data_IF_736015236754
#
_entry.id   IF_736015236754
#
_cell.length_a   1.000
_cell.length_b   1.000
_cell.length_c   1.000
_cell.angle_alpha   90.00
_cell.angle_beta   90.00
_cell.angle_gamma   90.00
#
_symmetry.space_group_name_H-M   'P 1'
#
loop_
_entity.id
_entity.type
_entity.pdbx_description
1 polymer ?
#
# COMPACT_ATOMS: atom_id res chain seq x y z
N UNK A 1 72.17 -21.37 -7.23
CA UNK A 1 71.34 -19.98 -7.07
C UNK A 1 70.49 -20.46 -6.68
N UNK A 2 69.70 -20.32 -5.24
CA UNK A 2 68.59 -20.61 -4.92
C UNK A 2 67.56 -19.35 -5.43
N UNK A 3 66.04 -19.86 -5.62
CA UNK A 3 65.36 -18.94 -6.08
C UNK A 3 64.40 -19.21 -5.37
N UNK A 4 63.56 -18.30 -4.11
CA UNK A 4 62.82 -18.70 -3.87
C UNK A 4 61.35 -19.09 -3.20
N UNK A 5 60.85 -19.95 -2.59
CA UNK A 5 59.19 -19.86 -2.76
C UNK A 5 59.05 -19.08 -2.19
N UNK A 6 57.21 -18.02 -2.99
CA UNK A 6 56.63 -17.08 -2.44
C UNK A 6 55.16 -17.61 -2.15
N UNK A 7 54.20 -17.93 -1.08
CA UNK A 7 52.99 -18.38 -0.67
C UNK A 7 52.03 -18.10 -1.38
N UNK A 8 50.79 -19.08 -1.91
CA UNK A 8 49.80 -18.87 -2.38
C UNK A 8 48.89 -17.96 -1.34
N UNK A 9 48.90 -16.73 -1.74
CA UNK A 9 46.81 -16.38 -1.00
C UNK A 9 46.04 -17.04 -0.57
N UNK A 10 45.49 -17.39 0.28
CA UNK A 10 43.78 -17.83 0.18
C UNK A 10 42.90 -17.02 -0.44
N UNK A 11 42.07 -16.89 -1.07
CA UNK A 11 40.77 -16.33 -1.16
C UNK A 11 40.09 -15.97 -0.14
N UNK A 12 39.87 -14.98 0.07
CA UNK A 12 38.74 -13.99 0.95
C UNK A 12 37.64 -14.14 0.74
N UNK A 13 37.01 -15.14 -0.41
CA UNK A 13 36.22 -15.28 -0.94
C UNK A 13 34.62 -16.57 -0.34
N UNK A 14 35.36 -17.04 0.83
CA UNK A 14 34.85 -17.99 1.46
C UNK A 14 33.95 -17.40 2.94
N UNK A 15 34.38 -16.48 3.31
CA UNK A 15 34.17 -15.93 4.49
C UNK A 15 32.81 -15.01 4.52
N UNK A 16 32.48 -14.17 3.50
CA UNK A 16 31.84 -13.39 2.97
C UNK A 16 30.30 -14.19 2.91
N UNK A 17 29.98 -15.62 2.84
CA UNK A 17 28.59 -16.36 2.60
C UNK A 17 28.42 -16.97 4.16
N UNK A 18 29.14 -17.38 4.66
CA UNK A 18 28.89 -17.43 6.44
C UNK A 18 28.23 -16.60 7.18
N UNK A 19 28.78 -15.29 6.77
CA UNK A 19 28.39 -14.22 7.61
C UNK A 19 26.75 -13.80 6.81
N UNK A 20 26.89 -13.69 5.56
CA UNK A 20 25.60 -13.66 5.15
C UNK A 20 24.65 -14.60 5.53
N UNK A 21 24.22 -15.80 5.87
CA UNK A 21 23.65 -16.79 6.15
C UNK A 21 22.97 -16.58 7.88
N UNK A 22 24.07 -16.45 8.74
CA UNK A 22 23.82 -16.12 10.12
C UNK A 22 23.16 -14.72 10.23
N UNK A 23 23.03 -13.87 9.35
CA UNK A 23 21.93 -12.37 9.28
C UNK A 23 20.89 -12.73 9.29
N UNK A 24 20.11 -13.90 7.78
CA UNK A 24 19.36 -14.43 7.87
C UNK A 24 18.05 -15.57 8.15
N UNK A 25 18.76 -15.84 9.23
CA UNK A 25 18.21 -17.10 10.03
C UNK A 25 16.86 -16.67 10.73
N UNK A 26 16.96 -15.18 11.28
CA UNK A 26 15.84 -14.94 12.36
C UNK A 26 14.67 -14.43 11.36
N UNK A 27 14.71 -14.10 10.30
CA UNK A 27 13.99 -14.07 9.06
C UNK A 27 13.01 -15.07 8.96
N UNK A 28 13.61 -16.22 9.02
CA UNK A 28 12.82 -17.76 8.45
C UNK A 28 12.05 -17.86 9.80
N UNK A 29 12.60 -17.72 10.89
CA UNK A 29 11.87 -18.46 12.30
C UNK A 29 10.45 -17.92 12.89
N UNK A 30 10.16 -16.68 12.23
CA UNK A 30 9.09 -16.05 12.76
C UNK A 30 7.86 -16.69 11.68
N UNK A 31 7.17 -18.16 11.77
CA UNK A 31 6.31 -18.70 11.32
C UNK A 31 5.05 -17.69 11.73
N UNK A 32 4.21 -17.27 11.37
CA UNK A 32 2.63 -16.49 11.45
C UNK A 32 2.23 -17.48 12.31
N UNK A 33 1.98 -17.69 13.79
CA UNK A 33 0.83 -18.18 14.52
C UNK A 33 -0.35 -17.88 14.06
N UNK A 34 -1.16 -18.80 13.69
CA UNK A 34 -2.61 -18.95 13.19
C UNK A 34 -3.55 -18.37 14.74
N UNK A 35 -3.57 -16.72 14.08
CA UNK A 35 -5.02 -16.95 15.47
C UNK A 35 -6.24 -16.78 15.26
N UNK A 36 -6.77 -18.43 15.80
CA UNK A 36 -8.22 -18.55 15.74
C UNK A 36 -8.93 -17.94 16.73
N UNK A 37 -9.49 -16.10 16.42
CA UNK A 37 -10.42 -15.47 16.79
C UNK A 37 -11.99 -15.55 16.59
N UNK A 38 -12.47 -15.63 17.50
CA UNK A 38 -13.86 -15.92 17.21
C UNK A 38 -14.17 -15.16 16.04
N UNK A 39 -15.73 -15.44 15.40
CA UNK A 39 -16.42 -14.69 14.74
C UNK A 39 -16.24 -13.74 14.42
N UNK A 40 -16.25 -12.31 13.79
CA UNK A 40 -16.96 -11.03 14.30
C UNK A 40 -18.72 -11.60 13.76
N UNK A 41 -19.10 -10.38 15.08
CA UNK A 41 -20.27 -10.11 14.98
C UNK A 41 -20.73 -10.10 13.11
N UNK A 42 -22.07 -9.62 12.84
CA UNK A 42 -21.93 -9.52 11.37
C UNK A 42 -22.60 -7.76 11.42
N UNK A 43 -22.09 -7.50 10.31
CA UNK A 43 -21.95 -6.01 9.65
C UNK A 43 -23.51 -5.08 9.98
N UNK A 44 -22.99 -4.16 10.70
CA UNK A 44 -24.28 -3.30 10.92
C UNK A 44 -25.00 -3.10 9.19
N UNK A 45 -26.28 -3.10 9.17
CA UNK A 45 -27.09 -3.08 8.20
C UNK A 45 -26.36 -1.32 7.27
N UNK A 46 -26.29 -1.52 5.78
CA UNK A 46 -25.32 -0.37 5.06
C UNK A 46 -26.47 0.48 5.67
N UNK A 47 -25.93 1.81 6.43
CA UNK A 47 -26.46 3.13 6.40
C UNK A 47 -26.68 3.91 4.89
N UNK A 48 -27.69 3.89 4.34
CA UNK A 48 -28.05 4.32 3.30
C UNK A 48 -27.81 5.78 3.31
N UNK A 49 -26.77 6.24 2.53
CA UNK A 49 -26.25 7.58 2.56
C UNK A 49 -27.22 8.29 1.98
N UNK A 50 -28.26 9.32 3.04
CA UNK A 50 -29.14 9.60 2.48
C UNK A 50 -28.87 11.07 1.45
N UNK A 51 -28.45 11.08 0.39
CA UNK A 51 -28.09 11.96 -0.35
C UNK A 51 -30.16 13.20 -0.62
N UNK A 52 -30.11 13.02 0.77
CA UNK A 52 -30.89 14.59 1.05
C UNK A 52 -30.08 16.02 0.88
N UNK A 53 -29.86 16.45 -0.17
CA UNK A 53 -29.09 17.46 -0.36
C UNK A 53 -30.04 18.76 -0.28
N UNK A 54 -30.75 19.03 1.17
CA UNK A 54 -31.88 19.88 1.17
C UNK A 54 -31.23 21.25 1.60
N UNK A 55 -30.97 21.83 -0.28
CA UNK A 55 -30.58 23.44 0.07
C UNK A 55 -31.58 23.94 0.94
N UNK A 56 -30.99 24.06 2.02
CA UNK A 56 -31.22 24.78 2.97
C UNK A 56 -30.45 26.34 3.29
N UNK A 57 -30.76 27.69 2.94
CA UNK A 57 -30.57 28.49 3.14
C UNK A 57 -31.20 28.99 4.61
N UNK A 58 -30.08 28.74 5.56
CA UNK A 58 -29.90 29.03 6.97
C UNK A 58 -28.99 30.30 7.28
N UNK A 59 -29.62 31.37 7.43
CA UNK A 59 -29.80 32.47 8.08
C UNK A 59 -28.68 32.38 9.16
N UNK A 60 -27.59 33.01 9.21
CA UNK A 60 -26.33 33.31 10.49
C UNK A 60 -27.61 33.19 11.73
N UNK A 61 -27.05 31.59 12.58
CA UNK A 61 -27.19 31.77 14.17
C UNK A 61 -26.34 30.93 14.85
N UNK A 62 -25.46 31.71 15.62
CA UNK A 62 -24.15 30.71 16.39
C UNK A 62 -25.01 29.45 17.50
N UNK A 63 -24.75 28.24 16.46
CA UNK A 63 -25.36 27.33 17.49
C UNK A 63 -24.13 26.65 18.20
N UNK A 64 -23.67 27.51 19.40
CA UNK A 64 -22.85 26.31 20.07
C UNK A 64 -23.20 24.63 20.07
N UNK A 65 -22.18 24.52 19.47
CA UNK A 65 -22.21 23.02 19.16
C UNK A 65 -21.57 22.29 20.13
N UNK A 66 -21.92 21.88 21.55
CA UNK A 66 -20.97 21.18 22.56
C UNK A 66 -20.26 20.15 21.92
N UNK A 67 -18.76 20.31 22.06
CA UNK A 67 -17.56 19.85 21.58
C UNK A 67 -17.40 18.67 22.32
N UNK A 68 -18.44 17.78 22.10
CA UNK A 68 -18.32 16.58 22.35
C UNK A 68 -17.42 16.03 21.81
N UNK A 69 -16.40 15.26 22.29
CA UNK A 69 -15.51 14.50 21.41
C UNK A 69 -16.35 13.54 20.53
N UNK A 70 -15.57 13.37 19.03
CA UNK A 70 -16.35 11.71 18.67
C UNK A 70 -16.08 10.92 18.48
N UNK A 71 -16.29 9.96 19.31
CA UNK A 71 -16.23 8.75 19.25
C UNK A 71 -14.79 8.37 18.88
N UNK A 72 -13.94 7.50 19.65
CA UNK A 72 -12.75 6.86 18.37
C UNK A 72 -13.22 6.14 17.29
N UNK A 73 -12.66 6.28 15.79
CA UNK A 73 -13.31 5.17 15.26
C UNK A 73 -13.37 3.72 15.21
N UNK A 74 -13.69 2.82 15.73
CA UNK A 74 -13.56 1.43 15.64
C UNK A 74 -12.09 0.80 15.16
N UNK A 75 -11.62 0.14 15.77
CA UNK A 75 -10.69 -0.78 15.06
C UNK A 75 -10.41 -1.24 13.98
N UNK A 76 -9.44 -1.30 12.98
CA UNK A 76 -9.58 -1.95 11.93
C UNK A 76 -9.73 -3.27 12.33
N UNK A 77 -9.51 -4.66 10.96
CA UNK A 77 -10.12 -5.80 11.31
C UNK A 77 -10.28 -6.78 10.05
N UNK A 78 -8.82 -7.44 10.21
CA UNK A 78 -8.36 -8.47 9.00
C UNK A 78 -9.72 -8.52 8.23
N UNK A 79 -9.86 -9.86 6.90
CA UNK A 79 -11.25 -10.01 6.44
C UNK A 79 -12.22 -9.39 6.46
N UNK A 80 -12.43 -7.52 6.74
CA UNK A 80 -13.86 -6.81 6.59
C UNK A 80 -14.57 -7.32 5.57
N UNK A 81 -13.71 -7.29 4.19
CA UNK A 81 -14.78 -7.01 3.40
C UNK A 81 -15.28 -8.95 3.01
N UNK A 82 -15.20 -10.21 3.67
CA UNK A 82 -15.28 -11.39 3.65
C UNK A 82 -16.97 -11.93 3.02
N UNK A 83 -17.81 -10.73 3.80
CA UNK A 83 -19.21 -10.81 3.35
C UNK A 83 -19.66 -9.89 2.33
N UNK A 84 -19.40 -9.02 2.63
CA UNK A 84 -19.90 -7.68 1.64
C UNK A 84 -19.21 -7.72 -0.26
N UNK A 85 -17.94 -8.39 0.00
CA UNK A 85 -17.25 -8.49 -1.11
C UNK A 85 -16.27 -9.06 -1.12
N UNK A 86 -16.50 -10.69 -1.07
CA UNK A 86 -15.58 -12.04 -0.85
C UNK A 86 -14.48 -12.15 -1.67
N UNK A 87 -14.47 -11.24 -3.04
CA UNK A 87 -13.53 -11.18 -4.08
C UNK A 87 -12.80 -9.95 -4.13
N UNK A 88 -13.35 -9.43 -2.54
CA UNK A 88 -12.09 -7.86 -3.05
C UNK A 88 -10.62 -8.30 -3.01
N UNK A 89 -10.16 -8.91 -2.11
CA UNK A 89 -9.10 -9.12 -2.50
C UNK A 89 -8.06 -10.12 -3.38
N UNK A 90 -8.39 -10.99 -3.77
CA UNK A 90 -8.23 -11.55 -4.64
C UNK A 90 -8.59 -10.92 -6.10
N UNK A 91 -9.86 -10.02 -6.27
CA UNK A 91 -9.69 -9.23 -7.23
C UNK A 91 -8.38 -8.37 -7.58
N UNK A 92 -7.92 -7.31 -6.43
CA UNK A 92 -7.26 -6.64 -6.33
C UNK A 92 -5.84 -7.07 -6.88
N UNK A 93 -5.29 -8.35 -6.01
CA UNK A 93 -4.23 -9.12 -6.36
C UNK A 93 -3.80 -9.47 -7.95
N UNK A 94 -5.18 -10.28 -8.50
CA UNK A 94 -5.39 -10.22 -10.07
C UNK A 94 -4.85 -8.75 -10.81
N UNK A 95 -5.48 -7.95 -10.42
CA UNK A 95 -5.40 -7.04 -11.13
C UNK A 95 -3.99 -6.09 -10.77
N UNK A 96 -3.36 -5.92 -10.01
CA UNK A 96 -2.20 -5.75 -9.81
C UNK A 96 -1.04 -6.28 -10.37
N UNK A 97 -1.08 -8.09 -10.08
CA UNK A 97 -0.51 -9.13 -10.77
C UNK A 97 -0.28 -8.51 -11.99
N UNK A 98 -1.17 -8.62 -13.03
CA UNK A 98 -1.52 -8.26 -14.49
C UNK A 98 -0.74 -7.09 -14.78
N UNK A 99 -0.76 -5.88 -13.99
CA UNK A 99 -0.49 -4.84 -14.58
C UNK A 99 1.10 -4.32 -13.80
N UNK A 100 1.50 -5.31 -13.06
CA UNK A 100 2.80 -5.45 -12.68
C UNK A 100 3.61 -6.40 -13.93
N UNK A 101 2.89 -7.62 -14.49
CA UNK A 101 3.06 -8.14 -16.08
C UNK A 101 3.67 -7.16 -16.44
N UNK A 102 3.04 -5.97 -17.18
CA UNK A 102 2.72 -5.21 -17.67
C UNK A 102 4.09 -3.90 -17.61
N UNK A 103 3.91 -3.57 -16.38
CA UNK A 103 4.51 -2.13 -16.25
C UNK A 103 5.12 -2.36 -14.56
N UNK A 104 6.31 -3.05 -14.70
CA UNK A 104 6.93 -3.37 -13.42
C UNK A 104 7.05 -2.28 -12.46
N UNK A 105 7.34 -1.12 -12.43
CA UNK A 105 7.51 0.06 -12.21
C UNK A 105 6.07 0.89 -11.29
N UNK A 106 4.79 0.17 -11.19
CA UNK A 106 3.93 0.30 -11.02
C UNK A 106 3.79 0.22 -9.21
N UNK A 107 4.64 -0.81 -9.12
CA UNK A 107 4.62 -1.35 -7.95
C UNK A 107 5.54 -0.93 -7.17
N UNK A 108 6.37 0.29 -7.20
CA UNK A 108 7.31 1.12 -6.58
C UNK A 108 6.85 2.27 -6.33
N UNK A 109 5.80 2.57 -6.67
CA UNK A 109 5.04 3.78 -7.29
C UNK A 109 3.85 4.11 -6.52
N UNK A 110 3.13 2.71 -6.35
CA UNK A 110 2.20 2.22 -5.43
C UNK A 110 2.44 2.47 -4.00
N UNK A 111 3.59 2.16 -3.77
CA UNK A 111 4.48 1.46 -2.01
C UNK A 111 4.20 3.09 -1.66
N UNK A 112 5.20 4.03 -2.68
CA UNK A 112 5.18 5.57 -2.34
C UNK A 112 3.74 6.31 -2.57
N UNK A 113 2.67 5.81 -3.48
CA UNK A 113 1.38 6.41 -3.20
C UNK A 113 0.89 6.33 -1.56
N UNK A 114 0.93 5.14 -1.45
CA UNK A 114 0.60 4.82 0.32
C UNK A 114 0.97 5.31 1.19
N UNK A 115 2.46 5.62 0.94
CA UNK A 115 3.18 6.45 2.26
C UNK A 115 3.20 7.56 2.04
N UNK A 116 2.44 8.31 0.95
CA UNK A 116 2.39 9.68 0.78
C UNK A 116 0.80 10.43 1.25
N UNK A 117 -0.06 9.08 1.20
CA UNK A 117 -1.59 9.47 1.71
C UNK A 117 -1.17 9.24 3.03
N UNK A 118 -0.87 7.73 3.92
CA UNK A 118 -0.84 8.00 5.28
C UNK A 118 0.37 8.70 6.01
N UNK A 119 0.73 9.65 5.83
CA UNK A 119 1.95 10.44 6.29
C UNK A 119 1.36 11.85 6.69
N UNK A 120 0.48 12.40 6.09
CA UNK A 120 -0.54 13.63 6.06
C UNK A 120 -1.75 12.72 6.65
N UNK A 121 -1.96 13.43 7.63
CA UNK A 121 -3.59 13.40 8.14
C UNK A 121 -3.71 11.96 7.90
N UNK A 122 -3.76 10.90 7.29
CA UNK A 122 -3.72 9.59 7.80
C UNK A 122 -4.07 8.95 6.17
N UNK A 123 -4.73 7.32 6.61
CA UNK A 123 -4.60 6.69 5.38
C UNK A 123 -6.31 6.65 4.62
N UNK A 124 -6.48 7.77 4.50
CA UNK A 124 -7.77 8.18 3.99
C UNK A 124 -7.73 8.38 2.19
N UNK A 125 -6.90 7.97 1.72
CA UNK A 125 -7.33 8.55 0.36
C UNK A 125 -7.55 9.92 -0.22
N UNK A 126 -7.09 10.52 0.44
CA UNK A 126 -7.77 12.15 0.20
C UNK A 126 -6.43 12.90 -0.82
N UNK A 127 -5.25 11.97 -1.03
CA UNK A 127 -4.28 11.82 -2.16
C UNK A 127 -4.67 11.46 -3.33
N UNK A 128 -5.81 11.04 -3.68
CA UNK A 128 -6.19 10.13 -4.73
C UNK A 128 -7.26 11.51 -5.34
N UNK A 129 -7.74 12.53 -4.58
CA UNK A 129 -8.60 13.24 -4.98
C UNK A 129 -8.00 14.45 -5.96
N UNK A 130 -8.92 14.98 -7.29
CA UNK A 130 -8.50 15.85 -8.25
C UNK A 130 -8.90 17.39 -7.31
N UNK A 131 -8.27 18.38 -7.64
CA UNK A 131 -8.73 19.68 -7.81
C UNK A 131 -9.94 19.64 -8.37
N UNK A 132 -11.36 20.44 -7.66
CA UNK A 132 -12.30 20.61 -8.36
C UNK A 132 -12.91 22.06 -7.84
N UNK A 133 -12.96 22.91 -8.63
CA UNK A 133 -13.83 23.94 -8.60
C UNK A 133 -12.48 25.52 -7.75
N UNK A 134 -11.38 24.96 -8.33
CA UNK A 134 -10.13 25.91 -8.03
C UNK A 134 -9.66 25.70 -6.50
N UNK A 135 -10.61 24.71 -5.84
CA UNK A 135 -10.35 24.01 -4.62
C UNK A 135 -9.11 23.55 -4.39
N UNK A 136 -7.80 23.22 -3.37
CA UNK A 136 -6.65 22.92 -3.78
C UNK A 136 -6.69 21.54 -3.23
N UNK A 137 -5.85 20.57 -4.71
CA UNK A 137 -5.88 18.84 -3.98
C UNK A 137 -4.47 18.89 -3.32
N UNK A 138 -4.49 17.95 -2.43
CA UNK A 138 -3.18 17.12 -1.84
C UNK A 138 -2.39 16.63 -2.71
N UNK A 139 -2.98 16.17 -4.05
CA UNK A 139 -2.86 15.42 -5.29
C UNK A 139 -1.34 16.60 -5.98
N UNK A 140 -2.08 18.00 -6.03
CA UNK A 140 -1.48 19.18 -6.48
C UNK A 140 -0.26 19.80 -5.36
N UNK A 141 -0.09 19.20 -4.32
CA UNK A 141 0.78 19.72 -3.11
C UNK A 141 2.53 19.48 -4.59
N UNK A 142 3.21 20.33 -4.66
CA UNK A 142 4.67 20.39 -4.81
C UNK A 142 5.33 18.93 -4.40
N UNK A 143 5.52 18.28 -3.37
CA UNK A 143 5.77 17.05 -2.96
C UNK A 143 5.12 15.85 -3.59
N UNK A 144 3.96 16.11 -4.10
CA UNK A 144 3.14 15.17 -4.41
C UNK A 144 3.18 15.36 -6.08
N UNK A 145 3.11 16.21 -7.02
CA UNK A 145 3.89 16.18 -8.57
C UNK A 145 4.87 14.89 -8.94
N UNK A 146 5.54 14.53 -8.16
CA UNK A 146 6.20 13.49 -8.59
C UNK A 146 5.38 11.71 -8.30
N UNK A 147 4.30 11.76 -7.79
CA UNK A 147 3.66 10.61 -7.29
C UNK A 147 3.30 10.06 -8.60
N UNK A 148 2.86 8.41 -9.55
CA UNK A 148 2.59 8.42 -9.97
C UNK A 148 1.45 6.99 -9.82
N UNK A 149 1.12 6.16 -10.31
CA UNK A 149 0.02 4.97 -10.26
C UNK A 149 -0.83 5.34 -9.77
N UNK A 150 -2.15 6.45 -9.64
CA UNK A 150 -2.92 6.83 -9.71
C UNK A 150 -4.27 5.63 -10.92
N UNK A 151 -3.67 6.09 -12.26
CA UNK A 151 -4.15 4.96 -13.16
C UNK A 151 -4.54 3.59 -12.31
N UNK A 152 -2.90 3.03 -12.22
CA UNK A 152 -3.78 1.50 -11.96
C UNK A 152 -4.32 1.70 -10.52
N UNK A 153 -4.19 2.57 -9.74
CA UNK A 153 -5.55 2.32 -8.68
C UNK A 153 -7.10 2.66 -9.61
N UNK A 154 -6.64 3.53 -10.29
CA UNK A 154 -8.38 3.84 -11.41
C UNK A 154 -9.20 2.36 -11.84
N UNK A 155 -7.83 1.86 -12.34
CA UNK A 155 -8.05 0.15 -13.35
C UNK A 155 -7.97 -0.57 -12.51
N UNK A 156 -7.91 -0.36 -10.82
CA UNK A 156 -8.18 -1.77 -9.99
C UNK A 156 -9.51 -1.41 -9.60
N UNK A 157 -10.45 -0.52 -9.02
CA UNK A 157 -11.28 0.13 -8.18
C UNK A 157 -12.80 0.02 -9.46
N UNK A 158 -11.93 -0.27 -10.45
CA UNK A 158 -13.00 -0.35 -12.31
C UNK A 158 -13.32 -1.62 -12.18
N UNK A 159 -12.37 -2.26 -11.62
CA UNK A 159 -12.45 -3.86 -11.47
C UNK A 159 -12.98 -4.22 -10.73
N UNK A 160 -12.97 -3.72 -9.55
CA UNK A 160 -14.02 -4.49 -8.45
C UNK A 160 -15.18 -3.52 -8.41
N UNK A 161 -15.65 -2.19 -9.05
CA UNK A 161 -16.56 -1.98 -8.76
C UNK A 161 -17.66 -2.75 -10.06
N UNK A 162 -17.06 -3.48 -10.74
CA UNK A 162 -17.63 -4.70 -11.93
C UNK A 162 -18.56 -5.53 -10.97
N UNK A 163 -17.91 -5.85 -9.71
CA UNK A 163 -18.50 -6.61 -8.93
C UNK A 163 -19.31 -6.46 -7.15
N UNK A 164 -18.73 -5.35 -6.90
CA UNK A 164 -19.53 -5.16 -5.69
C UNK A 164 -19.44 -3.83 -6.01
N UNK A 165 -20.31 -2.96 -5.97
CA UNK A 165 -20.51 -1.57 -6.53
C UNK A 165 -20.29 -1.19 -4.94
N UNK A 166 -19.83 0.53 -5.17
CA UNK A 166 -19.82 1.37 -3.88
C UNK A 166 -19.61 0.07 -2.46
N UNK A 167 -18.68 -0.42 -2.39
CA UNK A 167 -18.79 -1.62 -0.81
C UNK A 167 -16.78 -1.25 -0.39
N UNK A 168 -16.32 -1.32 -1.21
CA UNK A 168 -14.51 -1.38 -1.18
C UNK A 168 -14.15 0.32 -1.28
N UNK A 169 -13.47 0.67 -0.32
CA UNK A 169 -13.27 2.10 -0.32
C UNK A 169 -11.78 2.20 -1.08
N UNK A 170 -11.73 3.22 -1.17
CA UNK A 170 -10.31 3.84 -1.79
C UNK A 170 -9.14 3.84 -1.33
N UNK A 171 -9.04 4.25 0.31
CA UNK A 171 -7.90 3.72 0.91
C UNK A 171 -7.63 2.12 1.35
N UNK A 172 -8.44 1.44 1.27
CA UNK A 172 -8.20 0.04 1.09
C UNK A 172 -7.89 -0.62 -0.22
N UNK A 173 -7.79 -0.17 -1.22
CA UNK A 173 -7.76 -0.01 -2.27
C UNK A 173 -6.20 -0.32 -2.88
N UNK A 174 -5.52 1.29 -2.09
CA UNK A 174 -4.40 2.26 -2.10
C UNK A 174 -3.24 0.62 -1.17
N UNK A 175 -4.11 0.37 0.03
CA UNK A 175 -3.06 -0.33 1.05
C UNK A 175 -3.29 -1.98 0.35
N UNK A 176 -4.08 -2.31 0.09
CA UNK A 176 -3.90 -3.72 -0.67
C UNK A 176 -3.44 -4.03 -1.78
N UNK A 177 -3.28 -3.16 -2.69
CA UNK A 177 -2.55 -2.81 -4.02
C UNK A 177 -1.10 -2.94 -4.18
N UNK A 178 -0.80 -1.93 -2.79
CA UNK A 178 0.53 -1.62 -2.64
C UNK A 178 1.47 -2.87 -1.87
N UNK A 179 0.24 -4.09 -0.90
CA UNK A 179 0.87 -5.20 -0.26
C UNK A 179 0.64 -5.61 -1.71
N UNK A 180 0.33 -6.08 -2.11
CA UNK A 180 0.19 -7.07 -3.15
C UNK A 180 1.42 -6.60 -4.43
N UNK A 181 1.58 -5.86 -4.62
CA UNK A 181 2.50 -5.01 -5.21
C UNK A 181 4.02 -5.63 -4.55
N UNK A 182 4.08 -5.76 -3.21
CA UNK A 182 5.53 -5.90 -2.99
C UNK A 182 5.28 -7.87 -2.70
N UNK A 183 4.24 -8.57 -2.47
CA UNK A 183 4.40 -9.67 -2.66
C UNK A 183 4.29 -10.53 -4.64
N UNK A 184 4.01 -9.49 -5.10
CA UNK A 184 3.98 -9.79 -6.92
C UNK A 184 5.34 -9.85 -6.89
N UNK A 185 6.22 -8.94 -6.76
CA UNK A 185 7.91 -8.36 -6.74
C UNK A 185 8.67 -9.33 -6.10
N UNK A 186 8.55 -9.97 -4.74
CA UNK A 186 8.93 -10.89 -4.19
C UNK A 186 9.21 -12.40 -5.16
N UNK A 187 7.65 -12.43 -5.25
CA UNK A 187 7.63 -13.81 -6.20
C UNK A 187 7.48 -14.29 -7.42
N UNK A 188 8.25 -12.87 -8.28
CA UNK A 188 8.64 -13.50 -9.45
C UNK A 188 10.08 -14.23 -9.80
N UNK A 189 10.48 -15.47 -10.52
CA UNK A 189 11.76 -16.17 -10.26
C UNK A 189 13.03 -15.09 -11.28
N UNK A 190 12.33 -13.67 -11.44
CA UNK A 190 13.46 -12.43 -12.33
C UNK A 190 13.60 -11.40 -11.20
N UNK A 191 13.20 -11.80 -9.51
CA UNK A 191 12.91 -10.78 -9.05
C UNK A 191 14.36 -10.10 -9.23
N UNK A 192 15.43 -11.35 -8.98
CA UNK A 192 17.29 -10.49 -8.76
C UNK A 192 17.79 -9.53 -9.18
N UNK A 193 16.75 -9.35 -10.11
CA UNK A 193 17.15 -7.96 -11.92
C UNK A 193 15.96 -7.33 -10.94
N UNK A 194 15.12 -7.35 -10.58
CA UNK A 194 13.80 -6.51 -10.69
C UNK A 194 14.22 -5.38 -9.38
N UNK A 195 14.64 -6.37 -8.09
CA UNK A 195 15.04 -5.88 -7.27
C UNK A 195 15.99 -4.84 -6.58
N UNK A 196 16.66 -5.53 -7.83
CA UNK A 196 18.18 -4.68 -7.66
C UNK A 196 17.80 -3.29 -8.63
N UNK A 197 17.19 -3.38 -9.78
CA UNK A 197 16.64 -2.24 -10.61
C UNK A 197 15.94 -1.41 -9.91
N UNK A 198 15.10 -2.02 -8.79
CA UNK A 198 14.29 -0.98 -8.00
C UNK A 198 14.86 -0.60 -6.97
N UNK A 199 16.10 -0.69 -6.19
CA UNK A 199 16.80 -0.97 -5.30
C UNK A 199 17.63 0.83 -6.00
N UNK A 200 19.03 -0.27 -7.15
CA UNK A 200 19.86 0.99 -7.33
C UNK A 200 19.34 2.04 -8.54
N UNK A 201 17.84 1.49 -8.71
CA UNK A 201 17.45 3.34 -9.28
C UNK A 201 16.93 4.22 -8.53
N UNK A 202 16.37 4.01 -7.00
CA UNK A 202 15.63 4.71 -6.36
C UNK A 202 16.20 4.76 -4.68
N UNK A 203 17.43 4.00 -4.57
CA UNK A 203 17.95 3.72 -3.72
C UNK A 203 18.32 5.50 -2.89
N UNK A 204 18.72 6.06 -4.58
CA UNK A 204 19.21 7.56 -4.30
C UNK A 204 18.01 8.35 -3.89
N UNK A 205 16.96 8.20 -4.03
CA UNK A 205 15.66 8.77 -3.86
C UNK A 205 14.93 8.38 -2.35
N UNK A 206 15.24 7.07 -2.17
CA UNK A 206 14.56 6.91 -1.12
C UNK A 206 15.69 6.74 0.42
N UNK A 207 16.68 7.57 0.22
CA UNK A 207 17.53 7.20 1.07
C UNK A 207 17.56 9.04 1.69
N UNK A 208 16.58 10.13 0.59
CA UNK A 208 16.66 11.42 0.59
C UNK A 208 15.66 11.99 1.15
N UNK A 209 14.06 10.99 1.62
CA UNK A 209 13.58 11.31 2.81
C UNK A 209 13.60 10.58 3.94
#
# INVERSE_FOLDING_TARGET
MRKSRMPRSLPVKRTAIAVTLLFLLPFFYSSPSKIDGPPPPPPPPPHRFQTTFTSSKTTDQPRQRLLLPSPPPPPLEYDYYRHTCPDAESTVRSAVTRILLERPTVGPALLRLLFHDCFIHGCDASLLLEAVDGAPSERDAIPNLSLRGFDALDAIKSSLERICPAVVSCSDILVLAARDAVLVSLSTRSSVSCLSFFFAKNTLKFLLF
#
